data_IF_330486742903
#
_entry.id   IF_330486742903
#
_cell.length_a   1.000
_cell.length_b   1.000
_cell.length_c   1.000
_cell.angle_alpha   90.00
_cell.angle_beta   90.00
_cell.angle_gamma   90.00
#
_symmetry.space_group_name_H-M   'P 1'
#
loop_
_entity.id
_entity.type
_entity.pdbx_description
1 polymer ?
#
# COMPACT_ATOMS: atom_id res chain seq x y z
N UNK A 1 -16.00 4.04 -7.97
CA UNK A 1 -14.47 4.19 -7.88
C UNK A 1 -14.24 2.99 -6.80
N UNK A 2 -12.98 2.16 -7.68
CA UNK A 2 -12.71 0.47 -6.93
C UNK A 2 -11.60 0.57 -6.26
N UNK A 3 -11.39 0.67 -5.52
CA UNK A 3 -9.48 0.31 -4.91
C UNK A 3 -9.37 -0.70 -3.77
N UNK A 4 -8.26 -0.80 -4.55
CA UNK A 4 -7.47 -2.28 -3.82
C UNK A 4 -6.25 -2.26 -2.88
N UNK A 5 -6.22 -2.89 -1.92
CA UNK A 5 -4.60 -2.94 -0.98
C UNK A 5 -4.45 -4.23 -0.88
N UNK A 6 -3.13 -4.31 -1.43
CA UNK A 6 -2.26 -5.71 -1.68
C UNK A 6 -0.39 -5.76 -1.33
N UNK A 7 -0.55 -6.28 -0.42
CA UNK A 7 0.75 -6.69 -0.10
C UNK A 7 1.45 -8.16 -1.38
N UNK A 8 2.28 -6.93 -2.44
CA UNK A 8 2.59 -8.11 -3.34
C UNK A 8 3.86 -9.10 -2.75
N UNK A 9 4.60 -8.67 -1.63
CA UNK A 9 5.85 -9.24 -0.94
C UNK A 9 6.95 -9.57 -2.08
N UNK A 10 7.22 -8.22 -2.55
CA UNK A 10 8.02 -7.98 -3.81
C UNK A 10 7.49 -7.75 -5.21
N UNK A 11 7.70 -6.88 -5.58
CA UNK A 11 6.34 -6.22 -7.07
C UNK A 11 7.61 -6.14 -8.32
N UNK A 12 8.82 -6.72 -8.04
CA UNK A 12 9.80 -7.41 -9.48
C UNK A 12 10.11 -8.51 -9.57
N UNK A 13 9.11 -9.73 -9.25
CA UNK A 13 9.39 -10.73 -9.55
C UNK A 13 8.94 -11.47 -11.05
N UNK A 14 9.79 -12.34 -11.70
CA UNK A 14 9.22 -12.67 -13.21
C UNK A 14 7.67 -13.10 -13.41
N UNK A 15 7.33 -13.53 -12.22
CA UNK A 15 5.61 -14.27 -12.42
C UNK A 15 5.24 -12.77 -11.58
N UNK A 16 4.37 -11.93 -12.46
CA UNK A 16 4.18 -10.45 -12.03
C UNK A 16 3.14 -10.72 -10.63
N UNK A 17 2.43 -10.23 -9.79
CA UNK A 17 2.00 -10.42 -9.00
C UNK A 17 0.54 -9.47 -9.15
N UNK A 18 0.60 -8.88 -10.06
CA UNK A 18 -0.71 -7.90 -10.14
C UNK A 18 -1.44 -8.06 -11.42
N UNK A 19 -0.85 -9.16 -12.34
CA UNK A 19 -1.60 -9.54 -13.66
C UNK A 19 -2.90 -9.61 -13.52
N UNK A 20 -2.73 -11.13 -12.82
CA UNK A 20 -4.23 -11.89 -12.87
C UNK A 20 -5.31 -11.03 -11.57
N UNK A 21 -4.76 -10.82 -10.51
CA UNK A 21 -5.82 -10.10 -9.57
C UNK A 21 -6.04 -8.69 -10.30
N UNK A 22 -5.94 -7.97 -11.53
CA UNK A 22 -6.10 -6.47 -11.70
C UNK A 22 -6.74 -6.46 -13.07
N UNK A 23 -6.21 -8.02 -13.50
CA UNK A 23 -7.40 -8.38 -14.58
C UNK A 23 -8.95 -8.94 -13.96
N UNK A 24 -8.74 -9.46 -13.26
CA UNK A 24 -9.73 -10.01 -12.51
C UNK A 24 -10.96 -9.00 -11.99
N UNK A 25 -10.11 -8.11 -11.25
CA UNK A 25 -10.79 -6.91 -10.27
C UNK A 25 -10.22 -5.62 -10.98
N UNK A 26 -11.00 -4.66 -11.71
CA UNK A 26 -10.25 -4.02 -12.34
C UNK A 26 -10.23 -2.66 -11.29
N UNK A 27 -9.09 -2.14 -10.58
CA UNK A 27 -9.37 -1.14 -9.86
C UNK A 27 -9.09 0.32 -10.16
N UNK A 28 -9.53 0.99 -9.78
CA UNK A 28 -9.21 2.49 -10.03
C UNK A 28 -7.98 3.18 -9.79
N UNK A 29 -7.69 2.17 -8.16
CA UNK A 29 -6.54 2.64 -7.45
C UNK A 29 -6.36 1.76 -7.06
N UNK A 30 -4.95 1.44 -6.72
CA UNK A 30 -4.18 0.27 -6.01
C UNK A 30 -3.14 0.68 -4.93
N UNK A 31 -3.47 0.35 -4.30
CA UNK A 31 -2.27 0.77 -2.80
C UNK A 31 -1.46 -0.79 -2.97
N UNK A 32 -0.31 -0.77 -2.99
CA UNK A 32 1.01 -1.74 -2.93
C UNK A 32 1.87 -1.24 -1.51
N UNK A 33 1.77 -2.38 -0.63
CA UNK A 33 2.85 -2.96 0.35
C UNK A 33 3.87 -3.69 0.02
N UNK A 34 4.91 -3.75 0.61
CA UNK A 34 5.98 -4.71 0.43
C UNK A 34 6.58 -4.78 -1.39
N UNK A 35 6.72 -3.58 -1.33
CA UNK A 35 7.28 -3.75 -2.80
C UNK A 35 8.71 -4.26 -3.34
N UNK A 36 9.39 -4.09 -1.98
CA UNK A 36 10.79 -4.79 -1.64
C UNK A 36 11.67 -4.23 -3.04
N UNK A 37 11.48 -3.15 -4.01
CA UNK A 37 12.56 -2.54 -5.16
C UNK A 37 12.86 -1.46 -4.59
N UNK A 38 13.54 -0.97 -4.69
CA UNK A 38 14.49 0.15 -5.19
C UNK A 38 13.70 1.36 -6.37
N UNK A 39 13.94 2.43 -5.93
CA UNK A 39 13.78 3.79 -6.24
C UNK A 39 14.09 3.47 -7.95
N UNK A 40 15.57 3.36 -7.98
CA UNK A 40 16.20 3.45 -9.29
C UNK A 40 15.56 2.04 -10.05
N UNK A 41 15.29 0.92 -9.61
CA UNK A 41 14.87 -0.04 -10.52
C UNK A 41 13.22 -0.92 -10.39
N UNK A 42 12.53 0.05 -9.88
CA UNK A 42 10.95 0.38 -9.44
C UNK A 42 10.71 0.02 -10.97
N UNK A 43 9.65 -0.65 -10.99
CA UNK A 43 9.42 -1.46 -12.93
C UNK A 43 8.14 -0.49 -13.38
N UNK A 44 8.39 1.30 -13.44
CA UNK A 44 7.24 1.74 -13.95
C UNK A 44 6.88 1.35 -15.01
N UNK A 45 7.51 1.18 -16.45
CA UNK A 45 7.04 -0.02 -17.51
C UNK A 45 6.04 -0.58 -17.42
N UNK A 46 6.38 -1.94 -16.33
CA UNK A 46 5.33 -2.85 -16.59
C UNK A 46 3.94 -2.48 -15.69
N UNK A 47 4.25 -1.80 -14.54
CA UNK A 47 2.89 -0.86 -14.34
C UNK A 47 1.98 -0.14 -15.25
N UNK A 48 2.99 1.03 -16.38
CA UNK A 48 2.20 1.56 -17.57
C UNK A 48 2.00 0.50 -18.14
N UNK A 49 1.81 -0.42 -18.15
CA UNK A 49 1.39 -2.04 -19.10
C UNK A 49 0.31 -2.33 -18.62
N UNK A 50 -0.05 -2.15 -17.30
CA UNK A 50 -0.95 -3.17 -16.74
C UNK A 50 -2.41 -2.52 -16.99
N UNK A 51 -3.32 -3.22 -17.09
CA UNK A 51 -4.54 -2.92 -17.67
C UNK A 51 -4.52 -3.11 -18.52
N UNK A 52 -6.13 -3.68 -19.30
CA UNK A 52 -6.61 -3.73 -20.90
C UNK A 52 -6.85 -2.36 -21.31
N UNK A 53 -6.66 -1.76 -21.38
CA UNK A 53 -7.17 0.14 -22.17
C UNK A 53 -6.97 1.08 -21.87
N UNK A 54 -5.87 1.22 -20.58
CA UNK A 54 -5.65 2.51 -19.99
C UNK A 54 -4.51 2.40 -18.85
N UNK A 55 -3.06 2.45 -18.92
CA UNK A 55 -2.03 1.98 -18.58
C UNK A 55 -2.24 2.53 -16.97
N UNK A 56 -1.22 2.38 -15.94
CA UNK A 56 -1.23 2.86 -14.49
C UNK A 56 -0.43 3.67 -14.36
N UNK A 57 -0.23 5.10 -13.94
CA UNK A 57 0.40 6.22 -13.62
C UNK A 57 0.61 5.76 -11.83
N UNK A 58 2.28 5.69 -11.52
CA UNK A 58 2.66 5.09 -10.39
C UNK A 58 3.21 6.32 -9.64
N UNK A 59 3.46 6.33 -8.18
CA UNK A 59 3.94 7.31 -7.36
C UNK A 59 4.51 6.13 -6.23
N UNK A 60 5.74 6.14 -6.13
CA UNK A 60 6.32 5.29 -5.39
C UNK A 60 7.44 5.66 -4.08
N UNK A 61 7.51 5.07 -3.14
CA UNK A 61 8.43 5.73 -2.19
C UNK A 61 9.75 4.08 -1.11
N UNK A 62 10.42 4.00 -2.23
CA UNK A 62 10.95 2.77 -1.67
C UNK A 62 12.76 2.73 -1.06
N UNK A 63 13.03 1.93 -0.43
CA UNK A 63 14.49 1.87 -0.24
C UNK A 63 14.86 0.48 -0.37
N UNK A 64 16.34 0.02 -0.68
CA UNK A 64 16.93 -1.16 -0.33
C UNK A 64 16.70 -2.55 0.38
N UNK A 65 15.96 -3.64 -0.46
CA UNK A 65 15.79 -4.57 0.37
C UNK A 65 14.85 -4.67 1.04
N UNK A 66 14.46 -3.67 1.59
CA UNK A 66 13.22 -3.77 2.77
C UNK A 66 12.03 -3.24 2.50
N UNK A 67 10.64 -2.92 2.78
CA UNK A 67 9.54 -2.22 2.56
C UNK A 67 9.42 -1.55 1.18
N UNK A 68 8.90 -0.58 1.44
CA UNK A 68 8.35 0.02 0.20
C UNK A 68 6.96 -0.02 -0.19
N UNK A 69 7.04 1.66 -0.37
CA UNK A 69 5.27 1.68 -0.87
C UNK A 69 5.03 1.81 -2.33
N UNK A 70 3.89 1.67 -3.54
CA UNK A 70 3.50 2.33 -3.81
C UNK A 70 1.94 2.60 -4.62
N UNK A 71 1.92 3.56 -5.08
CA UNK A 71 0.40 3.98 -5.69
C UNK A 71 0.03 3.96 -7.14
N UNK A 72 -0.62 2.74 -7.67
CA UNK A 72 -1.61 2.85 -9.19
C UNK A 72 -2.48 3.22 -8.95
N UNK A 73 -2.48 4.44 -10.20
CA UNK A 73 -3.66 4.97 -10.40
C UNK A 73 -3.90 5.58 -11.94
N UNK A 74 -5.27 5.18 -12.79
CA UNK A 74 -5.25 5.46 -13.80
C UNK A 74 -6.13 7.29 -14.15
N UNK A 75 -5.94 7.74 -13.06
CA UNK A 75 -5.38 8.97 -12.62
C UNK A 75 -4.41 9.98 -12.31
N UNK A 76 -4.23 11.00 -12.83
CA UNK A 76 -2.87 11.50 -12.05
C UNK A 76 -2.24 11.52 -10.97
N UNK A 77 -1.33 10.78 -10.53
CA UNK A 77 -1.26 10.52 -9.06
C UNK A 77 -0.86 11.44 -8.33
N UNK A 78 -1.66 11.49 -6.92
CA UNK A 78 -1.09 12.59 -5.78
C UNK A 78 0.06 12.92 -5.65
N UNK A 79 0.41 14.08 -5.21
CA UNK A 79 1.86 14.32 -4.69
C UNK A 79 2.31 13.12 -3.27
N UNK A 80 3.71 12.62 -3.36
CA UNK A 80 3.66 12.04 -2.46
C UNK A 80 4.51 12.39 -1.20
N UNK A 81 3.50 12.60 -0.16
CA UNK A 81 4.69 13.26 1.36
C UNK A 81 4.98 12.19 1.99
N UNK A 82 6.58 11.90 2.33
CA UNK A 82 6.58 10.98 2.83
C UNK A 82 7.20 11.26 3.93
N UNK A 83 6.61 10.75 5.06
CA UNK A 83 7.34 11.37 6.65
C UNK A 83 8.38 10.34 7.02
N UNK A 84 9.74 11.64 7.22
CA UNK A 84 11.32 11.44 7.25
C UNK A 84 11.60 10.11 8.40
N UNK A 85 11.10 9.47 8.80
CA UNK A 85 11.07 9.13 10.26
C UNK A 85 10.97 7.57 9.78
N UNK A 86 11.87 6.66 9.94
CA UNK A 86 11.80 5.33 10.12
C UNK A 86 11.48 5.33 11.90
N UNK A 87 10.30 4.93 12.02
CA UNK A 87 9.77 4.60 13.32
C UNK A 87 9.42 3.23 13.94
N UNK A 88 9.90 2.89 14.89
CA UNK A 88 9.40 1.29 15.04
C UNK A 88 8.04 1.21 15.14
N UNK A 89 7.10 0.13 14.85
CA UNK A 89 5.98 0.01 14.59
C UNK A 89 5.33 0.04 15.92
N UNK A 90 5.21 -0.09 17.17
CA UNK A 90 4.73 0.99 18.73
C UNK A 90 4.34 2.26 17.84
N UNK A 91 5.35 2.77 17.76
CA UNK A 91 5.39 4.36 17.86
C UNK A 91 4.76 5.07 16.54
N UNK A 92 4.82 3.98 15.00
CA UNK A 92 4.13 4.52 14.18
C UNK A 92 2.59 4.43 14.34
N UNK A 93 2.30 2.89 15.17
CA UNK A 93 0.93 3.33 15.48
C UNK A 93 0.26 3.88 16.17
N UNK A 94 0.77 4.49 17.33
CA UNK A 94 0.84 5.36 18.67
C UNK A 94 0.75 6.98 17.95
N UNK A 95 0.72 7.36 16.60
CA UNK A 95 1.32 8.47 16.05
C UNK A 95 0.05 8.63 15.08
N UNK A 96 0.10 7.42 14.44
CA UNK A 96 -0.54 7.65 13.29
C UNK A 96 -2.48 8.25 13.58
N UNK A 97 -2.83 7.51 14.80
CA UNK A 97 -3.97 7.78 15.34
C UNK A 97 -4.25 8.78 15.25
N UNK A 98 -3.41 10.20 16.34
CA UNK A 98 -3.25 11.54 16.44
C UNK A 98 -3.15 12.51 15.03
N UNK A 99 -2.67 11.82 14.09
CA UNK A 99 -1.99 12.21 12.96
C UNK A 99 -3.40 12.53 11.97
N UNK A 100 -3.82 11.19 11.98
CA UNK A 100 -5.57 10.94 11.21
C UNK A 100 -6.65 12.17 11.72
N UNK A 101 -7.11 12.04 12.96
CA UNK A 101 -7.68 12.86 13.89
C UNK A 101 -7.44 14.80 13.49
N UNK A 102 -6.35 14.83 13.42
CA UNK A 102 -5.83 15.91 13.30
C UNK A 102 -6.12 16.90 12.09
N UNK A 103 -5.70 15.73 11.21
CA UNK A 103 -5.73 16.23 9.39
C UNK A 103 -6.19 16.18 8.49
N UNK A 104 -7.26 14.93 9.03
CA UNK A 104 -8.32 14.85 8.42
C UNK A 104 -9.76 14.55 9.02
N UNK A 105 -10.63 15.14 8.58
CA UNK A 105 -12.25 15.12 8.71
C UNK A 105 -13.13 13.83 8.94
N UNK A 106 -13.73 13.08 9.69
CA UNK A 106 -14.49 12.05 9.45
C UNK A 106 -15.48 12.09 8.37
N UNK A 107 -16.08 13.41 8.09
CA UNK A 107 -16.50 13.42 6.75
C UNK A 107 -15.71 13.87 5.17
N UNK A 108 -14.68 13.44 5.09
CA UNK A 108 -14.15 13.59 3.88
C UNK A 108 -13.87 12.01 3.62
N UNK A 109 -13.24 12.32 2.56
CA UNK A 109 -13.20 11.33 1.32
C UNK A 109 -11.87 10.71 1.90
N UNK A 110 -11.90 9.87 2.86
CA UNK A 110 -9.86 9.50 3.56
C UNK A 110 -10.21 8.28 3.02
N UNK A 111 -9.57 7.37 2.87
CA UNK A 111 -8.80 5.87 2.27
C UNK A 111 -7.57 5.38 2.86
N UNK A 112 -7.84 5.17 4.27
CA UNK A 112 -6.49 4.67 4.39
C UNK A 112 -6.27 2.64 4.11
N UNK A 113 -5.22 2.47 3.45
CA UNK A 113 -4.95 1.31 2.71
C UNK A 113 -3.59 0.71 3.62
N UNK A 114 -3.16 -0.07 4.12
CA UNK A 114 -1.92 -0.90 4.50
C UNK A 114 -2.05 -2.35 4.77
N UNK A 115 -1.15 -2.75 5.07
CA UNK A 115 -0.95 -4.09 5.76
C UNK A 115 -0.68 -3.45 6.86
N UNK A 116 -1.46 -3.51 8.29
CA UNK A 116 -1.02 -3.31 9.38
C UNK A 116 -0.83 -3.78 10.50
N UNK A 117 -0.46 -5.30 9.70
CA UNK A 117 0.35 -6.82 10.93
C UNK A 117 -0.25 -6.28 12.13
N UNK A 118 -1.81 -6.52 12.28
CA UNK A 118 -2.81 -6.37 13.51
C UNK A 118 -3.57 -7.25 12.90
N UNK A 119 -3.63 -8.15 13.94
CA UNK A 119 -5.28 -9.25 13.92
C UNK A 119 -6.16 -8.80 14.64
N UNK A 120 -7.83 -8.10 14.36
CA UNK A 120 -8.57 -7.80 14.79
C UNK A 120 -8.42 -8.84 15.90
N UNK A 121 -9.55 -8.48 17.25
CA UNK A 121 -10.00 -9.28 18.19
C UNK A 121 -10.91 -10.39 17.29
N UNK A 122 -10.92 -12.15 17.08
CA UNK A 122 -12.03 -12.41 16.46
C UNK A 122 -13.23 -12.10 17.37
N UNK A 123 -14.25 -11.88 16.76
CA UNK A 123 -15.35 -11.20 17.24
C UNK A 123 -16.16 -12.49 17.98
N UNK A 124 -15.81 -13.77 17.75
CA UNK A 124 -16.65 -15.36 18.23
C UNK A 124 -15.52 -15.53 19.31
N UNK A 125 -14.65 -15.97 19.33
CA UNK A 125 -13.52 -16.07 20.49
C UNK A 125 -13.07 -15.05 21.81
N UNK A 126 -12.93 -13.78 21.37
CA UNK A 126 -12.47 -12.85 22.33
C UNK A 126 -11.04 -13.14 22.51
N UNK A 127 -10.13 -13.59 22.00
CA UNK A 127 -8.72 -13.92 21.49
C UNK A 127 -8.24 -13.07 21.02
N UNK A 128 -7.30 -12.17 22.13
CA UNK A 128 -6.14 -11.22 21.36
C UNK A 128 -5.37 -11.77 21.22
N UNK A 129 -4.83 -12.02 19.98
CA UNK A 129 -3.73 -12.77 18.97
C UNK A 129 -2.42 -11.78 19.51
N UNK A 130 -1.71 -12.48 20.55
CA UNK A 130 0.01 -11.79 20.62
C UNK A 130 0.62 -11.43 19.10
N UNK A 131 1.23 -10.47 19.33
CA UNK A 131 2.42 -9.95 18.50
C UNK A 131 3.33 -11.00 17.59
N UNK A 132 3.39 -11.15 16.44
CA UNK A 132 3.89 -11.41 16.27
C UNK A 132 5.00 -10.98 15.86
N UNK A 133 6.38 -11.22 15.95
CA UNK A 133 7.36 -10.43 15.40
C UNK A 133 7.95 -10.44 13.97
N UNK A 134 8.09 -9.30 13.56
CA UNK A 134 8.81 -8.43 12.15
C UNK A 134 9.53 -9.18 11.62
#
# INVERSE_FOLDING_TARGET
MNVISFNTNSIGRPEHPLDAPVEKHPADIIGIAQTRAQNSVFPVQMIASLGQNAGYQTAFHNQKTHNGIAFLSLYTPPQINSHPQTLCAKKYRADLTPLIKTQYSANGNLILMADMHINPPDPTTGLNFSCSTI
#
